data_IF_970537651962
#
_entry.id   IF_970537651962
#
_cell.length_a   1.000
_cell.length_b   1.000
_cell.length_c   1.000
_cell.angle_alpha   90.00
_cell.angle_beta   90.00
_cell.angle_gamma   90.00
#
_symmetry.space_group_name_H-M   'P 1'
#
loop_
_entity.id
_entity.type
_entity.pdbx_description
1 polymer ?
#
# COMPACT_ATOMS: atom_id res chain seq x y z
N UNK A 1 -2.69 31.27 1.02
CA UNK A 1 -3.40 30.17 0.74
C UNK A 1 -2.60 29.38 0.06
N UNK A 2 -1.68 29.73 -0.88
CA UNK A 2 -0.66 28.03 -1.32
C UNK A 2 0.30 28.15 -0.74
N UNK A 3 1.03 28.64 0.09
CA UNK A 3 1.94 28.14 0.88
C UNK A 3 1.70 27.31 2.07
N UNK A 4 -0.09 27.40 2.10
CA UNK A 4 -0.32 26.33 3.19
C UNK A 4 -0.39 24.99 2.50
N UNK A 5 -0.80 24.96 1.49
CA UNK A 5 -1.66 23.59 0.68
C UNK A 5 -0.28 22.54 0.45
N UNK A 6 0.40 23.30 0.35
CA UNK A 6 2.56 22.67 -0.12
C UNK A 6 2.75 21.50 0.92
N UNK A 7 2.98 22.17 2.46
CA UNK A 7 3.05 21.33 3.92
C UNK A 7 2.30 20.32 3.77
N UNK A 8 0.66 20.82 3.64
CA UNK A 8 -0.42 19.40 3.52
C UNK A 8 -0.42 18.37 2.79
N UNK A 9 0.47 18.77 1.03
CA UNK A 9 0.76 17.59 0.36
C UNK A 9 1.32 16.76 0.65
N UNK A 10 2.17 17.47 1.36
CA UNK A 10 4.08 16.87 1.71
C UNK A 10 3.28 15.48 2.81
N UNK A 11 2.57 16.26 3.76
CA UNK A 11 2.10 15.59 5.04
C UNK A 11 1.15 14.51 4.71
N UNK A 12 0.50 14.40 3.63
CA UNK A 12 -0.33 13.56 3.06
C UNK A 12 0.11 12.36 2.46
N UNK A 13 1.30 12.61 1.37
CA UNK A 13 2.50 12.06 0.74
C UNK A 13 2.84 10.84 1.97
N UNK A 14 3.31 11.45 3.01
CA UNK A 14 4.14 11.05 4.33
C UNK A 14 3.13 9.86 4.93
N UNK A 15 1.80 10.32 5.20
CA UNK A 15 0.78 9.26 5.81
C UNK A 15 0.59 8.37 4.87
N UNK A 16 0.32 8.50 3.34
CA UNK A 16 0.05 7.70 3.05
C UNK A 16 0.97 6.45 2.78
N UNK A 17 2.36 6.86 2.87
CA UNK A 17 3.22 5.98 2.67
C UNK A 17 3.40 5.32 3.59
N UNK A 18 3.21 5.52 4.89
CA UNK A 18 3.21 4.69 6.32
C UNK A 18 2.22 3.94 6.12
N UNK A 19 0.85 3.96 5.81
CA UNK A 19 -0.03 2.99 5.30
C UNK A 19 0.28 2.39 4.67
N UNK A 20 0.73 2.55 3.60
CA UNK A 20 1.21 1.77 2.46
C UNK A 20 2.32 0.44 2.93
N UNK A 21 3.45 1.04 3.81
CA UNK A 21 3.97 0.37 4.59
C UNK A 21 2.98 -0.79 5.64
N UNK A 22 2.30 -0.30 6.45
CA UNK A 22 1.34 -1.24 7.23
C UNK A 22 0.97 -2.30 6.40
N UNK A 23 0.07 -1.82 5.33
CA UNK A 23 -0.29 -2.99 4.33
C UNK A 23 0.70 -3.86 3.91
N UNK A 24 1.79 -3.36 3.58
CA UNK A 24 2.68 -4.07 3.00
C UNK A 24 3.28 -5.50 4.24
N UNK A 25 3.35 -5.08 5.08
CA UNK A 25 3.58 -5.91 6.50
C UNK A 25 2.72 -6.55 7.48
N UNK A 26 1.81 -6.15 6.61
CA UNK A 26 0.42 -6.70 7.98
C UNK A 26 0.10 -8.77 7.37
N UNK A 27 0.00 -9.09 8.50
CA UNK A 27 0.00 -10.42 8.80
C UNK A 27 -1.46 -10.87 8.71
N UNK A 28 -2.59 -10.03 8.88
CA UNK A 28 -3.87 -10.35 8.74
C UNK A 28 -4.49 -10.10 7.66
N UNK A 29 -4.13 -10.18 6.53
CA UNK A 29 -4.76 -9.97 5.21
C UNK A 29 -6.06 -10.65 4.78
N UNK A 30 -6.24 -11.80 5.76
CA UNK A 30 -6.93 -13.11 5.80
C UNK A 30 -7.05 -13.65 7.24
N UNK A 31 -8.40 -13.90 7.69
CA UNK A 31 -8.85 -14.00 8.96
C UNK A 31 -9.37 -15.23 8.84
N UNK A 32 -8.95 -16.34 9.07
CA UNK A 32 -9.75 -17.83 9.01
C UNK A 32 -9.91 -18.58 10.37
N UNK A 33 -11.15 -19.10 10.80
CA UNK A 33 -11.60 -19.43 11.86
C UNK A 33 -12.06 -20.94 11.76
N UNK A 34 -11.10 -21.71 12.64
CA UNK A 34 -11.12 -23.21 12.29
C UNK A 34 -11.95 -23.44 13.84
N UNK A 35 -12.95 -25.06 13.55
CA UNK A 35 -13.22 -25.75 14.53
C UNK A 35 -12.56 -26.68 15.13
N UNK A 36 -11.37 -26.23 15.92
CA UNK A 36 -10.12 -27.01 16.14
C UNK A 36 -9.68 -26.85 17.52
N UNK A 37 -9.67 -27.92 18.40
CA UNK A 37 -8.87 -27.55 19.57
C UNK A 37 -7.16 -27.12 19.63
N UNK A 38 -6.65 -27.66 18.34
CA UNK A 38 -5.19 -27.25 18.48
C UNK A 38 -5.12 -25.63 17.89
N UNK A 39 -6.11 -25.31 17.06
CA UNK A 39 -5.86 -23.85 16.70
C UNK A 39 -7.13 -23.55 15.56
N UNK A 40 -7.56 -22.77 16.37
CA UNK A 40 -9.03 -21.58 16.58
C UNK A 40 -8.90 -20.41 15.84
N UNK A 41 -7.96 -19.76 15.36
CA UNK A 41 -7.88 -18.95 14.51
C UNK A 41 -6.00 -18.69 13.94
N UNK A 42 -6.24 -18.41 12.46
CA UNK A 42 -5.35 -18.32 11.62
C UNK A 42 -5.51 -17.02 10.85
N UNK A 43 -4.07 -16.10 11.14
CA UNK A 43 -4.12 -15.01 10.42
C UNK A 43 -3.49 -15.17 9.27
N UNK A 44 -3.49 -14.88 7.89
CA UNK A 44 -2.89 -14.91 6.76
C UNK A 44 -2.30 -13.97 6.15
N UNK A 45 -1.08 -13.27 6.23
CA UNK A 45 -0.77 -11.94 5.62
C UNK A 45 -0.10 -12.13 3.95
N UNK A 46 0.11 -11.48 3.35
CA UNK A 46 1.09 -11.74 2.00
C UNK A 46 1.94 -12.34 2.13
N UNK A 47 3.01 -12.13 3.25
CA UNK A 47 4.25 -13.35 3.34
C UNK A 47 4.82 -14.11 4.12
N UNK A 48 3.63 -14.15 5.67
CA UNK A 48 3.69 -15.17 6.41
C UNK A 48 2.40 -15.60 7.06
N UNK A 49 1.85 -16.36 7.17
CA UNK A 49 0.69 -16.76 8.74
C UNK A 49 1.13 -16.78 9.58
N UNK A 50 0.67 -16.52 10.87
CA UNK A 50 1.20 -16.44 12.09
C UNK A 50 -0.91 -17.31 12.74
N UNK A 51 -0.23 -18.04 13.84
CA UNK A 51 -1.30 -18.55 14.30
C UNK A 51 -0.82 -19.10 16.24
N UNK A 52 -1.73 -19.53 16.80
CA UNK A 52 -1.47 -19.83 17.99
C UNK A 52 -2.22 -21.19 18.04
N UNK A 53 -1.00 -21.97 18.40
CA UNK A 53 -1.39 -23.64 18.62
C UNK A 53 -1.09 -24.00 19.79
N UNK A 54 -1.92 -24.78 20.41
CA UNK A 54 -1.79 -25.55 21.76
C UNK A 54 -1.20 -27.05 21.42
N UNK A 55 -0.36 -27.09 22.82
CA UNK A 55 0.41 -28.19 22.73
C UNK A 55 0.43 -28.97 24.42
N UNK A 56 -0.23 -30.46 24.56
CA UNK A 56 -0.11 -31.04 25.86
C UNK A 56 1.18 -31.12 26.43
N UNK A 57 1.71 -30.42 27.16
CA UNK A 57 2.60 -30.64 27.61
C UNK A 57 2.62 -30.82 28.92
N UNK A 58 2.46 -32.23 29.67
CA UNK A 58 3.03 -33.16 31.07
C UNK A 58 1.04 -32.97 31.43
N UNK A 59 0.76 -32.48 30.35
CA UNK A 59 -0.89 -32.28 31.07
C UNK A 59 -1.73 -31.21 31.19
N UNK A 60 -1.06 -30.29 30.92
CA UNK A 60 -0.96 -28.72 30.86
C UNK A 60 -0.95 -28.36 29.62
N UNK A 61 -2.23 -27.43 28.94
CA UNK A 61 -2.56 -26.80 27.82
C UNK A 61 -1.53 -25.85 28.08
N UNK A 62 -0.55 -25.88 27.04
CA UNK A 62 0.08 -24.49 26.55
C UNK A 62 -0.09 -23.95 25.28
N UNK A 63 -0.56 -22.62 25.14
CA UNK A 63 -0.84 -21.80 23.60
C UNK A 63 0.93 -21.19 23.26
N UNK A 64 1.57 -21.72 21.81
CA UNK A 64 2.85 -20.81 21.39
C UNK A 64 2.00 -20.10 20.32
N UNK A 65 2.96 -19.21 20.18
CA UNK A 65 2.61 -18.63 18.96
C UNK A 65 3.44 -19.11 17.58
N UNK A 66 3.33 -19.25 16.28
CA UNK A 66 3.43 -20.58 15.56
C UNK A 66 3.42 -19.02 14.30
N UNK A 67 4.77 -18.95 13.24
CA UNK A 67 4.88 -18.41 12.33
C UNK A 67 5.15 -19.51 11.09
N UNK A 68 4.74 -19.35 9.63
CA UNK A 68 4.64 -20.13 8.74
C UNK A 68 5.06 -19.04 7.62
N UNK A 69 5.95 -18.79 6.78
CA UNK A 69 6.60 -18.44 5.73
C UNK A 69 5.75 -18.85 4.88
N UNK A 70 5.27 -17.75 3.65
CA UNK A 70 4.26 -18.11 2.74
C UNK A 70 5.43 -18.14 1.92
N UNK A 71 5.86 -19.58 1.08
CA UNK A 71 6.67 -19.85 0.50
C UNK A 71 6.70 -20.58 -0.28
N UNK A 72 7.50 -21.84 -1.14
CA UNK A 72 7.41 -22.54 -2.00
C UNK A 72 6.39 -23.76 -1.51
N UNK A 73 6.81 -24.31 -0.34
CA UNK A 73 5.87 -25.24 -0.16
C UNK A 73 4.20 -25.24 0.43
N UNK A 74 4.04 -23.49 0.26
CA UNK A 74 2.43 -23.54 0.06
C UNK A 74 2.15 -23.11 -1.44
N UNK A 75 0.84 -23.81 -1.90
CA UNK A 75 -0.08 -23.46 -2.90
C UNK A 75 -0.56 -22.38 -2.66
N UNK A 76 0.25 -21.25 -3.46
CA UNK A 76 -0.12 -20.08 -3.10
C UNK A 76 -0.58 -19.16 -4.99
N UNK A 77 -1.51 -19.22 -3.96
CA UNK A 77 -3.07 -18.48 -5.46
C UNK A 77 -2.68 -17.10 -5.88
N UNK A 78 -3.24 -16.98 -7.18
CA UNK A 78 -2.70 -15.68 -8.06
C UNK A 78 -2.73 -14.36 -7.21
N UNK A 79 -3.64 -14.09 -6.69
CA UNK A 79 -4.35 -13.12 -5.89
C UNK A 79 -3.08 -12.48 -4.83
N UNK A 80 -2.44 -13.93 -4.12
CA UNK A 80 -1.17 -13.62 -3.12
C UNK A 80 0.34 -12.94 -4.00
N UNK A 81 0.33 -13.76 -5.09
CA UNK A 81 1.77 -13.79 -5.58
C UNK A 81 1.36 -12.33 -6.43
N UNK A 82 0.47 -11.97 -7.49
CA UNK A 82 0.19 -10.38 -7.52
C UNK A 82 0.18 -9.59 -6.53
N UNK A 83 -0.46 -10.05 -5.42
CA UNK A 83 -0.87 -8.88 -4.69
C UNK A 83 1.22 -8.24 -3.84
N UNK A 84 1.67 -9.74 -3.53
CA UNK A 84 2.96 -9.83 -3.10
C UNK A 84 3.64 -8.00 -3.90
N UNK A 85 3.64 -8.57 -5.40
CA UNK A 85 4.15 -7.77 -6.29
C UNK A 85 3.87 -6.46 -6.66
N UNK A 86 2.31 -6.39 -6.77
CA UNK A 86 1.54 -5.26 -6.84
C UNK A 86 1.77 -3.83 -5.17
N UNK A 87 1.64 -4.88 -4.42
CA UNK A 87 2.24 -3.82 -3.06
C UNK A 87 3.36 -3.12 -2.82
N UNK A 88 4.31 -4.07 -3.19
CA UNK A 88 6.01 -3.80 -3.46
C UNK A 88 6.35 -2.77 -4.12
N UNK A 89 5.26 -2.61 -5.29
CA UNK A 89 5.19 -1.44 -6.42
C UNK A 89 4.74 -0.48 -6.13
N UNK A 90 3.35 -0.53 -5.61
CA UNK A 90 2.79 0.55 -4.89
C UNK A 90 3.81 1.51 -3.82
N UNK A 91 4.77 0.76 -2.60
CA UNK A 91 5.40 1.49 -1.93
C UNK A 91 6.84 2.00 -2.33
N UNK A 92 7.05 1.55 -3.59
CA UNK A 92 8.52 1.95 -4.29
C UNK A 92 8.13 3.31 -5.17
N UNK A 93 6.49 2.86 -5.57
CA UNK A 93 5.92 4.14 -6.25
C UNK A 93 5.96 5.55 -5.27
N UNK A 94 5.19 5.47 -3.89
CA UNK A 94 5.16 6.23 -3.16
C UNK A 94 6.07 6.87 -2.43
N UNK A 95 7.23 5.86 -1.90
CA UNK A 95 8.35 6.50 -1.63
C UNK A 95 9.19 7.38 -2.74
N UNK A 96 8.63 7.18 -4.27
CA UNK A 96 9.69 8.18 -5.16
C UNK A 96 8.18 9.74 -5.04
N UNK A 97 7.20 9.29 -4.71
CA UNK A 97 6.45 10.42 -4.65
C UNK A 97 7.06 11.49 -3.68
N UNK A 98 7.03 10.84 -2.35
CA UNK A 98 7.23 11.16 -1.35
C UNK A 98 9.17 12.18 -1.31
N UNK A 99 9.77 11.79 -1.77
CA UNK A 99 11.01 12.41 -2.49
C UNK A 99 10.81 13.39 -3.32
N UNK A 100 10.09 13.25 -4.37
CA UNK A 100 9.86 14.54 -5.28
C UNK A 100 9.04 15.61 -4.46
N UNK A 101 8.30 15.17 -3.28
CA UNK A 101 7.23 15.91 -2.84
C UNK A 101 8.13 16.89 -1.82
N UNK A 102 8.79 16.71 -1.29
CA UNK A 102 10.03 17.08 -0.32
C UNK A 102 10.97 17.70 -1.03
N UNK A 103 11.58 17.32 -2.47
CA UNK A 103 12.18 18.41 -2.85
C UNK A 103 11.59 19.61 -3.66
N UNK A 104 10.40 19.00 -4.32
CA UNK A 104 9.60 20.54 -4.50
C UNK A 104 8.94 21.37 -3.44
N UNK A 105 9.20 20.81 -2.05
CA UNK A 105 8.82 22.00 -0.98
C UNK A 105 9.95 22.68 -0.47
N UNK A 106 11.54 21.88 -0.77
CA UNK A 106 12.46 22.53 -0.10
C UNK A 106 12.99 24.01 -1.44
N UNK A 107 12.73 23.73 -2.58
CA UNK A 107 13.04 24.12 -3.66
C UNK A 107 12.37 25.54 -3.54
N UNK A 108 10.82 25.36 -3.32
CA UNK A 108 9.73 26.32 -2.78
C UNK A 108 10.03 27.40 -2.02
N UNK A 109 10.70 26.90 -1.10
CA UNK A 109 11.16 27.80 0.25
C UNK A 109 12.65 28.72 -0.05
N UNK A 110 13.69 28.03 -1.51
CA UNK A 110 14.66 28.30 -1.84
C UNK A 110 14.84 29.82 -1.80
N UNK A 111 14.39 30.50 -2.35
CA UNK A 111 13.95 31.87 -2.86
C UNK A 111 13.90 32.12 -4.32
N UNK A 112 14.01 31.41 -5.13
CA UNK A 112 14.08 31.62 -6.43
C UNK A 112 13.95 30.45 -7.29
N UNK A 113 12.79 29.80 -7.09
CA UNK A 113 12.19 28.35 -7.76
C UNK A 113 12.14 28.71 -9.09
N UNK A 114 12.83 27.26 -9.94
CA UNK A 114 12.40 27.27 -11.23
C UNK A 114 11.10 26.78 -11.27
N UNK A 115 9.76 27.23 -12.24
CA UNK A 115 8.76 27.10 -12.06
C UNK A 115 8.72 25.73 -13.03
N UNK A 116 9.84 25.46 -13.51
CA UNK A 116 9.37 24.25 -14.61
C UNK A 116 9.83 22.44 -14.06
N UNK A 117 11.06 23.13 -13.12
CA UNK A 117 11.20 21.82 -12.19
C UNK A 117 9.95 21.96 -11.21
N UNK A 118 9.86 22.62 -10.67
CA UNK A 118 8.45 22.72 -9.80
C UNK A 118 7.11 21.79 -10.37
N UNK A 119 7.08 22.20 -11.54
CA UNK A 119 5.83 21.79 -12.18
C UNK A 119 6.24 20.04 -12.41
N UNK A 120 7.58 19.73 -12.95
CA UNK A 120 7.68 18.40 -12.93
C UNK A 120 7.70 17.63 -11.79
N UNK A 121 8.37 18.14 -10.87
CA UNK A 121 8.00 17.43 -9.41
C UNK A 121 6.55 16.90 -9.13
N UNK A 122 5.73 18.00 -9.50
CA UNK A 122 4.77 17.86 -8.82
C UNK A 122 3.20 17.44 -9.82
N UNK A 123 3.53 17.41 -11.13
CA UNK A 123 3.31 16.03 -12.13
C UNK A 123 4.16 14.42 -11.77
N UNK A 124 5.27 14.41 -11.46
CA UNK A 124 6.12 13.41 -11.15
C UNK A 124 4.99 12.51 -9.93
N UNK A 125 5.03 13.36 -8.92
CA UNK A 125 4.63 13.07 -7.80
C UNK A 125 3.50 12.49 -7.76
N UNK A 126 1.88 13.51 -8.82
CA UNK A 126 0.78 13.38 -8.86
C UNK A 126 0.52 11.87 -9.99
N UNK A 127 1.54 11.46 -10.84
CA UNK A 127 1.38 10.33 -11.45
C UNK A 127 1.68 8.85 -10.57
N UNK A 128 3.11 8.89 -10.01
CA UNK A 128 3.47 7.76 -9.15
C UNK A 128 2.26 7.32 -7.95
N UNK A 129 1.72 8.93 -7.35
CA UNK A 129 0.78 8.43 -6.23
C UNK A 129 -0.64 8.22 -7.11
N UNK A 130 -1.29 8.21 -8.43
CA UNK A 130 -2.32 7.88 -9.11
C UNK A 130 -2.00 5.99 -9.60
N UNK A 131 -0.76 6.03 -9.71
CA UNK A 131 0.08 4.61 -10.04
C UNK A 131 -0.08 3.81 -8.93
N UNK A 132 0.35 3.96 -7.74
CA UNK A 132 0.38 3.76 -6.46
C UNK A 132 -0.98 3.59 -6.05
N UNK A 133 -1.94 4.43 -6.07
CA UNK A 133 -3.32 4.04 -5.87
C UNK A 133 -4.15 3.06 -6.38
N UNK A 134 -3.79 2.63 -7.96
CA UNK A 134 -4.06 1.61 -8.78
C UNK A 134 -3.59 0.53 -8.39
N UNK A 135 -2.53 0.01 -8.21
CA UNK A 135 -2.24 -1.17 -7.47
C UNK A 135 -2.58 -1.45 -6.03
N UNK A 136 -2.73 -0.45 -4.80
CA UNK A 136 -2.98 -0.94 -3.62
C UNK A 136 -4.61 -1.34 -3.97
N UNK A 137 -5.26 -0.22 -4.44
CA UNK A 137 -7.00 -0.58 -4.71
C UNK A 137 -6.94 -2.18 -5.60
N UNK A 138 -6.10 -2.34 -6.52
CA UNK A 138 -5.98 -3.71 -6.89
C UNK A 138 -5.88 -4.66 -6.06
N UNK A 139 -4.99 -4.69 -5.26
CA UNK A 139 -4.29 -5.75 -4.46
C UNK A 139 -5.58 -5.97 -3.57
N UNK A 140 -5.76 -4.65 -2.67
CA UNK A 140 -6.86 -5.03 -1.54
C UNK A 140 -7.93 -5.57 -2.52
N UNK A 141 -8.79 -4.80 -3.03
CA UNK A 141 -10.16 -5.18 -4.09
C UNK A 141 -10.37 -6.79 -4.00
N UNK A 142 -8.87 -7.19 -5.07
CA UNK A 142 -8.91 -8.62 -5.65
C UNK A 142 -8.72 -9.73 -4.31
N UNK A 143 -7.85 -9.42 -3.42
CA UNK A 143 -7.52 -9.84 -2.08
C UNK A 143 -8.86 -10.33 -1.41
N UNK A 144 -9.43 -9.46 -0.87
CA UNK A 144 -10.65 -9.56 -0.31
C UNK A 144 -12.19 -9.93 -1.24
N UNK A 145 -12.27 -9.92 -2.41
CA UNK A 145 -13.09 -10.56 -2.75
C UNK A 145 -12.77 -11.86 -3.22
N UNK A 146 -11.88 -12.66 -3.41
CA UNK A 146 -11.95 -13.67 -3.94
C UNK A 146 -11.70 -14.90 -2.14
N UNK A 147 -11.08 -14.13 -1.11
CA UNK A 147 -11.67 -14.34 0.09
C UNK A 147 -13.00 -14.67 0.54
N UNK A 148 -13.65 -13.79 0.53
CA UNK A 148 -14.83 -14.13 0.71
C UNK A 148 -16.29 -14.50 -0.33
N UNK A 149 -15.59 -14.31 -1.34
CA UNK A 149 -16.55 -15.22 -2.54
C UNK A 149 -16.05 -16.85 -2.81
N UNK A 150 -14.97 -17.45 -2.09
CA UNK A 150 -14.44 -18.59 -2.07
C UNK A 150 -13.85 -18.95 -2.73
N UNK A 151 -13.02 -18.14 -3.85
CA UNK A 151 -12.60 -18.56 -4.95
C UNK A 151 -10.90 -18.58 -4.93
N UNK A 152 -10.64 -18.51 -3.65
CA UNK A 152 -9.21 -19.00 -3.06
C UNK A 152 -8.51 -20.15 -3.51
N UNK A 153 -7.44 -20.30 -4.28
CA UNK A 153 -6.80 -21.95 -4.69
C UNK A 153 -5.73 -21.90 -3.29
N UNK A 154 -5.61 -20.64 -2.35
CA UNK A 154 -3.94 -21.22 -0.95
C UNK A 154 -5.00 -22.30 -0.70
N UNK A 155 -3.58 -23.12 0.03
CA UNK A 155 -3.95 -24.06 0.49
C UNK A 155 -2.89 -24.32 0.97
N UNK A 156 -3.28 -24.82 2.40
CA UNK A 156 -1.73 -24.85 3.59
C UNK A 156 -0.52 -26.06 3.18
N UNK A 157 0.43 -25.71 3.21
CA UNK A 157 1.52 -26.92 3.48
C UNK A 157 1.01 -28.14 4.43
N UNK A 158 1.67 -29.27 3.70
CA UNK A 158 1.45 -30.44 4.24
C UNK A 158 1.83 -30.73 6.16
N UNK A 159 3.18 -29.77 6.17
CA UNK A 159 3.04 -29.91 7.31
C UNK A 159 2.34 -29.13 8.52
N UNK A 160 1.66 -27.74 7.69
CA UNK A 160 0.72 -27.42 8.90
C UNK A 160 -0.60 -27.94 9.56
N UNK A 161 -1.16 -27.84 10.57
CA UNK A 161 -1.87 -29.08 11.55
C UNK A 161 -2.99 -28.46 11.25
N UNK A 162 -4.00 -27.94 10.32
CA UNK A 162 -4.81 -27.59 9.85
C UNK A 162 -4.85 -27.55 8.17
N UNK A 163 -6.51 -28.22 7.89
CA UNK A 163 -6.68 -28.35 6.71
C UNK A 163 -7.57 -27.29 6.33
N UNK A 164 -7.44 -27.17 4.85
CA UNK A 164 -8.13 -25.55 4.30
C UNK A 164 -10.00 -25.87 4.76
N UNK A 165 -9.94 -27.06 4.16
CA UNK A 165 -11.46 -27.90 4.66
C UNK A 165 -12.27 -27.64 6.43
N UNK A 166 -11.34 -27.56 6.84
CA UNK A 166 -11.92 -27.05 8.38
C UNK A 166 -11.98 -25.53 8.72
N UNK A 167 -11.94 -24.98 7.70
CA UNK A 167 -12.37 -23.77 7.60
C UNK A 167 -13.59 -23.45 7.93
N UNK A 168 -14.31 -22.80 9.48
CA UNK A 168 -15.81 -22.80 9.73
C UNK A 168 -16.17 -21.28 9.51
N UNK A 169 -15.30 -20.12 9.46
CA UNK A 169 -15.56 -18.96 9.47
C UNK A 169 -14.90 -17.56 8.64
N UNK A 170 -14.84 -16.97 7.78
CA UNK A 170 -13.78 -16.09 7.57
C UNK A 170 -14.27 -14.83 7.83
N UNK A 171 -13.28 -14.14 8.85
CA UNK A 171 -13.61 -12.72 9.31
C UNK A 171 -13.22 -11.62 8.55
N UNK A 172 -13.55 -10.42 8.30
CA UNK A 172 -13.41 -9.34 8.03
C UNK A 172 -12.33 -8.47 8.51
N UNK A 173 -10.71 -8.53 7.93
CA UNK A 173 -9.68 -7.95 8.27
C UNK A 173 -9.91 -6.57 8.83
N UNK A 174 -8.81 -6.00 9.23
CA UNK A 174 -8.67 -4.04 9.19
C UNK A 174 -7.67 -3.81 8.08
N UNK A 175 -7.29 -4.52 7.11
CA UNK A 175 -6.57 -4.38 6.04
C UNK A 175 -7.49 -3.75 5.09
N UNK A 176 -8.59 -4.81 4.89
CA UNK A 176 -9.82 -4.21 3.93
C UNK A 176 -9.86 -2.69 3.93
N UNK A 177 -10.65 -2.26 5.26
CA UNK A 177 -10.78 -0.79 5.63
C UNK A 177 -9.67 -0.35 5.44
N UNK A 178 -8.02 -0.30 6.57
CA UNK A 178 -7.12 0.39 6.16
C UNK A 178 -6.92 0.35 4.60
N UNK A 179 -6.61 -0.01 3.76
CA UNK A 179 -6.83 -0.22 2.86
C UNK A 179 -7.40 0.56 1.22
N UNK A 180 -8.83 -0.03 1.55
CA UNK A 180 -9.87 1.55 0.94
C UNK A 180 -9.37 2.45 1.23
N UNK A 181 -9.02 3.02 2.82
CA UNK A 181 -8.97 4.40 3.45
C UNK A 181 -7.71 5.02 2.82
N UNK A 182 -6.83 4.16 2.63
CA UNK A 182 -5.13 4.37 1.86
C UNK A 182 -5.23 4.56 0.53
N UNK A 183 -6.68 3.91 -0.28
CA UNK A 183 -6.77 4.23 -1.34
C UNK A 183 -7.43 5.61 -2.09
N UNK A 184 -8.40 5.82 -0.93
CA UNK A 184 -8.91 7.40 -1.14
C UNK A 184 -7.97 8.30 -0.83
N UNK A 185 -7.11 8.41 0.36
CA UNK A 185 -6.16 9.48 0.31
C UNK A 185 -5.13 9.60 -0.77
N UNK A 186 -4.99 8.26 -1.22
CA UNK A 186 -3.86 8.60 -2.28
C UNK A 186 -4.53 9.06 -3.36
N UNK A 187 -5.57 8.93 -3.98
CA UNK A 187 -6.58 9.55 -4.84
C UNK A 187 -6.53 11.31 -4.14
N UNK A 188 -7.13 11.16 -3.17
CA UNK A 188 -7.13 12.67 -2.81
C UNK A 188 -6.27 13.70 -3.12
N UNK A 189 -4.63 12.98 -2.42
CA UNK A 189 -3.21 13.76 -2.99
C UNK A 189 -3.16 13.66 -3.74
N UNK A 190 -2.65 12.53 -4.63
CA UNK A 190 -2.89 12.65 -6.05
C UNK A 190 -3.49 13.94 -7.18
N UNK A 191 -5.16 14.04 -6.90
CA UNK A 191 -5.46 15.37 -7.31
C UNK A 191 -4.98 16.69 -6.76
N UNK A 192 -4.67 16.48 -5.63
CA UNK A 192 -3.83 17.93 -4.91
C UNK A 192 -3.02 18.43 -5.92
N UNK A 193 -1.85 17.12 -5.76
CA UNK A 193 -0.94 17.84 -6.57
C UNK A 193 -0.64 17.80 -7.97
N UNK A 194 -1.99 17.50 -8.98
CA UNK A 194 -2.09 17.85 -9.81
C UNK A 194 -2.73 19.65 -9.82
N UNK A 195 -3.76 19.49 -9.18
CA UNK A 195 -4.07 20.78 -9.10
C UNK A 195 -3.06 21.77 -8.81
N UNK A 196 -2.08 21.43 -8.17
CA UNK A 196 -0.52 22.56 -7.75
C UNK A 196 0.20 22.61 -8.89
N UNK A 197 0.39 21.57 -9.82
CA UNK A 197 0.83 21.56 -10.84
C UNK A 197 0.55 22.31 -12.32
N UNK A 198 -0.79 22.64 -12.17
CA UNK A 198 -1.62 23.24 -13.26
C UNK A 198 -1.23 24.44 -12.78
N UNK A 199 -1.76 24.97 -11.39
CA UNK A 199 -1.47 26.24 -10.97
C UNK A 199 -0.37 26.96 -11.31
N UNK A 200 0.67 26.19 -11.49
CA UNK A 200 2.11 27.12 -11.90
C UNK A 200 2.57 27.61 -12.76
N UNK A 201 2.05 29.09 -13.15
CA UNK A 201 2.40 29.57 -14.75
C UNK A 201 4.15 29.70 -15.37
N UNK A 202 3.55 29.09 -16.26
CA UNK A 202 4.88 29.03 -17.22
C UNK A 202 5.99 30.47 -17.54
N UNK A 203 7.46 30.30 -17.15
CA UNK A 203 8.06 31.31 -17.81
C UNK A 203 7.06 32.28 -19.01
N UNK A 204 7.36 33.30 -18.84
CA UNK A 204 6.85 34.59 -19.57
C UNK A 204 8.24 33.96 -20.93
N UNK A 205 7.96 33.34 -22.00
CA UNK A 205 9.08 33.53 -23.18
C UNK A 205 8.93 35.20 -23.49
N UNK A 206 10.12 35.25 -23.22
CA UNK A 206 10.98 36.68 -23.74
C UNK A 206 11.17 36.24 -25.01
N UNK A 207 10.44 36.73 -25.90
CA UNK A 207 10.97 37.15 -27.44
C UNK A 207 11.80 37.71 -27.63
N UNK A 208 13.24 37.11 -28.23
CA UNK A 208 14.52 37.59 -28.68
C UNK A 208 14.43 39.01 -29.28
N UNK A 209 12.94 39.19 -29.79
CA UNK A 209 13.26 40.34 -31.24
C UNK A 209 12.57 41.37 -30.55
N UNK A 210 13.37 42.61 -30.49
CA UNK A 210 13.74 43.65 -31.16
C UNK A 210 14.52 44.54 -30.86
N UNK A 211 16.09 43.61 -31.49
CA UNK A 211 16.75 44.41 -31.96
C UNK A 211 16.38 45.55 -33.20
N UNK A 212 16.07 46.73 -32.76
CA UNK A 212 15.72 47.80 -33.58
C UNK A 212 17.26 48.02 -34.76
N UNK A 213 17.23 47.29 -35.92
CA UNK A 213 18.37 48.19 -36.37
C UNK A 213 18.50 49.88 -36.24
N UNK A 214 19.16 50.71 -35.70
CA UNK A 214 19.62 52.02 -36.01
C UNK A 214 20.39 51.81 -36.78
#
# INVERSE_FOLDING_TARGET
MKDFLRPICVFLTYLVWVFGLILAHSRSWRVWEFDSDIVSVVFIGLWEAFYRQKFNVSGVMVELPMYSAINASWVVSKEVSYGQGLILLANLMLTAALIFSWVALLVSRAGAPDPDFLRLCYRASALLLFLGCACATVTVSWNFTVDFYGQTALDFPITFPLEREMVTRKRLSYVFPLGTTTSILLLVTALLFSCEGCSIKPPKRVNPLTVSKC
#
